data_IF_647211047051
#
_entry.id   IF_647211047051
#
_cell.length_a   1.000
_cell.length_b   1.000
_cell.length_c   1.000
_cell.angle_alpha   90.00
_cell.angle_beta   90.00
_cell.angle_gamma   90.00
#
_symmetry.space_group_name_H-M   'P 1'
#
loop_
_entity.id
_entity.type
_entity.pdbx_description
1 polymer ?
#
# COMPACT_ATOMS: atom_id res chain seq x y z
N UNK A 1 -16.45 21.28 4.49
CA UNK A 1 -15.79 22.26 5.80
C UNK A 1 -14.80 23.48 5.71
N UNK A 2 -14.59 24.18 6.19
CA UNK A 2 -13.46 25.45 6.03
C UNK A 2 -12.28 25.09 6.35
N UNK A 3 -11.60 24.01 5.75
CA UNK A 3 -10.21 24.10 5.66
C UNK A 3 -9.19 24.98 5.95
N UNK A 4 -9.32 26.40 5.45
CA UNK A 4 -8.59 27.69 5.69
C UNK A 4 -9.00 28.04 6.92
N UNK A 5 -9.95 28.00 7.61
CA UNK A 5 -10.42 28.90 9.00
C UNK A 5 -9.58 27.82 9.97
N UNK A 6 -8.58 26.76 9.69
CA UNK A 6 -7.69 26.09 11.07
C UNK A 6 -6.52 26.58 10.17
N UNK A 7 -5.66 27.59 11.69
CA UNK A 7 -4.18 27.86 11.92
C UNK A 7 -3.24 26.49 12.04
N UNK A 8 -3.39 25.74 12.32
CA UNK A 8 -2.64 24.73 12.31
C UNK A 8 -2.15 23.55 11.54
N UNK A 9 -1.30 23.10 10.71
CA UNK A 9 -0.85 22.01 9.69
C UNK A 9 -1.94 20.98 9.98
N UNK A 10 -1.45 20.03 11.41
CA UNK A 10 -2.09 18.72 11.79
C UNK A 10 -3.56 19.38 11.74
N UNK A 11 -4.15 19.94 11.97
CA UNK A 11 -5.92 20.59 12.18
C UNK A 11 -6.45 19.97 10.88
N UNK A 12 -6.01 21.11 10.07
CA UNK A 12 -5.94 21.01 8.16
C UNK A 12 -6.05 19.68 7.89
N UNK A 13 -4.94 18.68 8.00
CA UNK A 13 -4.82 17.56 7.98
C UNK A 13 -5.97 16.60 8.52
N UNK A 14 -6.40 16.95 9.56
CA UNK A 14 -7.30 16.00 10.10
C UNK A 14 -8.63 16.37 10.00
N UNK A 15 -9.46 17.91 9.17
CA UNK A 15 -10.14 18.21 8.39
C UNK A 15 -10.29 17.32 6.69
N UNK A 16 -9.16 17.54 6.33
CA UNK A 16 -8.85 16.72 5.08
C UNK A 16 -9.03 15.93 4.35
N UNK A 17 -8.33 15.03 6.50
CA UNK A 17 -8.59 13.33 6.00
C UNK A 17 -10.30 13.19 6.17
N UNK A 18 -11.36 13.85 7.10
CA UNK A 18 -12.54 14.10 7.53
C UNK A 18 -13.09 14.17 5.96
N UNK A 19 -13.17 15.31 5.10
CA UNK A 19 -13.55 15.22 3.89
C UNK A 19 -13.42 13.79 3.14
N UNK A 20 -12.19 13.23 3.04
CA UNK A 20 -12.32 11.98 2.44
C UNK A 20 -13.09 11.01 3.11
N UNK A 21 -13.46 10.61 4.07
CA UNK A 21 -14.08 10.04 4.65
C UNK A 21 -15.81 10.23 4.17
N UNK A 22 -15.93 11.13 4.50
CA UNK A 22 -17.20 12.34 3.55
C UNK A 22 -17.82 11.35 2.28
N UNK A 23 -16.21 11.99 1.22
CA UNK A 23 -16.47 10.88 -0.08
C UNK A 23 -17.08 9.90 -0.51
N UNK A 24 -15.95 9.07 0.86
CA UNK A 24 -16.27 7.70 0.58
C UNK A 24 -17.80 6.98 1.29
N UNK A 25 -18.38 7.90 2.13
CA UNK A 25 -19.46 7.61 2.69
C UNK A 25 -20.35 7.74 1.00
N UNK A 26 -20.27 9.10 0.93
CA UNK A 26 -21.39 9.16 -0.66
C UNK A 26 -21.60 8.60 -1.67
N UNK A 27 -20.32 8.15 -1.91
CA UNK A 27 -20.09 6.98 -2.80
C UNK A 27 -20.66 5.82 -2.51
N UNK A 28 -20.54 5.13 -1.21
CA UNK A 28 -21.19 3.56 -0.48
C UNK A 28 -22.49 3.54 -1.02
N UNK A 29 -22.91 3.24 -2.14
CA UNK A 29 -24.32 2.78 -2.26
C UNK A 29 -24.60 1.39 -1.51
N UNK A 30 -24.98 0.94 -0.77
CA UNK A 30 -25.56 -0.58 0.14
C UNK A 30 -24.61 -1.29 0.36
N UNK A 31 -25.40 -2.49 1.12
CA UNK A 31 -24.40 -3.30 2.21
C UNK A 31 -23.48 -4.34 1.09
N UNK A 32 -23.17 -4.55 0.65
CA UNK A 32 -22.33 -5.52 -0.60
C UNK A 32 -21.86 -4.89 -1.24
N UNK A 33 -20.74 -4.05 -1.16
CA UNK A 33 -19.61 -3.00 -2.51
C UNK A 33 -18.44 -4.08 -1.94
N UNK A 34 -17.26 -4.52 -3.05
CA UNK A 34 -16.36 -4.29 -3.02
C UNK A 34 -15.41 -2.93 -2.27
N UNK A 35 -14.50 -3.07 -1.83
CA UNK A 35 -13.83 -1.70 -1.07
C UNK A 35 -13.61 -0.81 -2.16
N UNK A 36 -14.09 0.31 -2.24
CA UNK A 36 -14.08 1.19 -3.72
C UNK A 36 -12.14 1.77 -3.59
N UNK A 37 -11.87 1.97 -4.41
CA UNK A 37 -10.51 2.25 -4.87
C UNK A 37 -10.47 3.96 -5.30
N UNK A 38 -9.00 4.59 -5.85
CA UNK A 38 -8.77 5.62 -6.06
C UNK A 38 -9.64 6.22 -7.42
N UNK A 39 -10.15 5.08 -8.51
CA UNK A 39 -10.94 5.17 -9.81
C UNK A 39 -12.31 6.01 -9.59
N UNK A 40 -12.55 5.25 -8.33
CA UNK A 40 -13.92 5.88 -7.85
C UNK A 40 -14.12 6.84 -6.54
N UNK A 41 -12.76 7.19 -5.77
CA UNK A 41 -12.86 8.25 -5.45
C UNK A 41 -12.47 9.39 -5.98
N UNK A 42 -11.38 9.35 -7.06
CA UNK A 42 -10.40 10.91 -7.18
C UNK A 42 -11.88 11.43 -8.10
N UNK A 43 -12.38 10.83 -9.04
CA UNK A 43 -13.58 11.55 -9.67
C UNK A 43 -14.61 12.41 -8.74
N UNK A 44 -15.08 11.68 -7.77
CA UNK A 44 -15.79 11.95 -6.57
C UNK A 44 -15.20 13.06 -5.84
N UNK A 45 -13.94 13.29 -5.66
CA UNK A 45 -12.85 14.85 -4.89
C UNK A 45 -13.42 15.59 -6.02
N UNK A 46 -13.03 15.44 -7.20
CA UNK A 46 -12.96 16.25 -8.40
C UNK A 46 -14.20 17.14 -8.64
N UNK A 47 -15.09 16.15 -8.55
CA UNK A 47 -16.28 16.86 -8.65
C UNK A 47 -17.03 18.15 -7.04
N UNK A 48 -16.38 17.42 -6.11
CA UNK A 48 -16.46 18.18 -4.72
C UNK A 48 -15.75 19.42 -4.52
N UNK A 49 -14.28 19.66 -4.92
CA UNK A 49 -13.47 20.17 -5.56
C UNK A 49 -14.09 21.69 -6.62
N UNK A 50 -14.58 20.65 -7.44
CA UNK A 50 -14.61 21.97 -8.92
C UNK A 50 -15.95 22.57 -7.88
N UNK A 51 -17.13 22.65 -7.35
CA UNK A 51 -18.10 23.20 -6.72
C UNK A 51 -18.36 23.51 -5.24
N UNK A 52 -17.03 23.72 -4.77
CA UNK A 52 -16.32 24.18 -3.79
C UNK A 52 -16.09 25.72 -4.31
N UNK A 53 -17.19 26.38 -3.37
CA UNK A 53 -16.65 28.14 -3.16
C UNK A 53 -15.48 28.61 -2.94
N UNK A 54 -14.37 27.89 -1.93
CA UNK A 54 -13.55 28.11 -1.25
C UNK A 54 -12.38 27.27 -2.23
N UNK A 55 -12.25 26.61 -2.86
CA UNK A 55 -11.03 26.04 -4.10
C UNK A 55 -10.07 26.70 -4.13
N UNK A 56 -10.20 27.94 -4.34
CA UNK A 56 -8.90 28.85 -4.48
C UNK A 56 -8.12 28.85 -3.11
N UNK A 57 -8.41 28.95 -1.95
CA UNK A 57 -8.42 29.08 -0.44
C UNK A 57 -7.61 27.54 -0.27
N UNK A 58 -8.69 26.78 -0.89
CA UNK A 58 -7.97 24.74 -0.32
C UNK A 58 -7.12 24.94 -1.34
N UNK A 59 -6.63 25.22 -2.64
CA UNK A 59 -5.40 25.12 -3.18
C UNK A 59 -4.12 25.33 -2.32
N UNK A 60 -4.06 26.81 -1.97
CA UNK A 60 -3.03 27.28 -0.94
C UNK A 60 -2.94 26.52 0.12
N UNK A 61 -3.87 25.94 1.25
CA UNK A 61 -4.05 25.33 1.68
C UNK A 61 -3.13 23.75 2.06
N UNK A 62 -3.07 23.21 0.76
CA UNK A 62 -3.00 22.14 0.01
C UNK A 62 -1.59 22.26 -0.40
N UNK A 63 -1.08 23.35 -0.94
CA UNK A 63 0.51 23.24 -0.96
C UNK A 63 1.21 23.88 0.11
N UNK A 64 0.43 24.79 0.57
CA UNK A 64 0.98 24.73 2.30
C UNK A 64 1.20 23.75 3.21
N UNK A 65 1.06 22.58 3.21
CA UNK A 65 0.55 21.16 4.04
C UNK A 65 1.82 20.43 3.23
N UNK A 66 2.07 20.74 2.25
CA UNK A 66 2.57 19.88 0.79
C UNK A 66 4.33 20.75 1.59
N UNK A 67 4.89 21.68 1.76
CA UNK A 67 5.68 22.63 1.89
C UNK A 67 6.19 22.35 3.59
N UNK A 68 5.05 22.58 4.28
CA UNK A 68 5.97 22.89 6.00
C UNK A 68 5.39 21.66 7.04
N UNK A 69 4.85 20.69 6.40
CA UNK A 69 4.36 19.65 6.99
C UNK A 69 5.73 18.49 7.45
N UNK A 70 6.18 17.99 8.43
CA UNK A 70 7.10 17.10 8.69
C UNK A 70 7.34 15.95 7.71
N UNK A 71 7.94 15.62 7.42
CA UNK A 71 7.92 14.30 6.01
C UNK A 71 7.41 12.81 7.03
N UNK A 72 7.64 13.05 7.82
CA UNK A 72 7.03 11.51 9.14
C UNK A 72 5.48 11.63 9.72
N UNK A 73 5.16 13.00 9.51
CA UNK A 73 3.71 13.15 9.07
C UNK A 73 3.03 12.82 7.96
N UNK A 74 3.55 12.73 6.92
CA UNK A 74 3.04 12.45 5.46
C UNK A 74 3.50 11.00 4.93
N UNK A 75 3.61 10.00 6.45
CA UNK A 75 3.73 8.68 5.78
C UNK A 75 1.95 8.29 5.80
N UNK A 76 1.77 7.18 5.50
CA UNK A 76 0.58 6.88 5.25
C UNK A 76 -0.81 7.55 4.47
N UNK A 77 -1.35 7.41 5.56
CA UNK A 77 -3.05 7.85 4.75
C UNK A 77 -3.08 9.35 4.93
N UNK A 78 -2.51 9.76 5.60
CA UNK A 78 -2.31 11.48 5.36
C UNK A 78 -1.66 12.09 3.94
N UNK A 79 -0.43 11.61 3.79
CA UNK A 79 0.37 11.71 2.82
C UNK A 79 -0.31 11.24 1.37
N UNK A 80 -0.98 10.23 1.34
CA UNK A 80 -1.60 9.17 0.48
C UNK A 80 -2.78 10.58 0.05
N UNK A 81 -4.00 10.69 0.86
CA UNK A 81 -4.48 11.81 0.24
C UNK A 81 -4.41 13.29 0.37
N UNK A 82 -3.19 13.56 0.98
CA UNK A 82 -2.86 15.08 0.67
C UNK A 82 -2.27 15.51 -1.12
N UNK A 83 -1.64 14.30 -1.25
CA UNK A 83 -1.12 13.90 -3.10
C UNK A 83 -2.14 13.76 -3.52
N UNK A 84 -3.31 13.47 -3.41
CA UNK A 84 -4.33 12.97 -4.10
C UNK A 84 -4.83 14.71 -4.33
N UNK A 85 -5.26 15.18 -3.32
CA UNK A 85 -5.98 16.59 -3.20
C UNK A 85 -4.61 17.07 -3.84
N UNK A 86 -3.97 17.07 -3.48
CA UNK A 86 -3.18 18.37 -4.78
C UNK A 86 -2.90 17.82 -6.16
N UNK A 87 -3.10 16.83 -6.62
CA UNK A 87 -3.09 16.01 -7.81
C UNK A 87 -4.22 16.35 -8.26
N UNK A 88 -5.72 16.22 -7.81
CA UNK A 88 -7.28 17.14 -8.04
C UNK A 88 -6.84 18.46 -8.49
N UNK A 89 -6.74 19.07 -7.51
CA UNK A 89 -6.67 20.65 -7.89
C UNK A 89 -5.41 20.69 -8.95
N UNK A 90 -4.46 20.50 -8.79
CA UNK A 90 -3.72 20.63 -9.87
C UNK A 90 -3.92 20.28 -11.55
N UNK A 91 -4.91 19.28 -11.43
CA UNK A 91 -5.57 18.91 -12.81
C UNK A 91 -6.34 19.41 -13.03
N UNK A 92 -7.41 20.22 -11.91
CA UNK A 92 -8.43 21.41 -12.39
C UNK A 92 -7.81 22.34 -13.02
N UNK A 93 -6.91 22.67 -12.26
CA UNK A 93 -6.34 23.93 -12.66
C UNK A 93 -5.51 24.52 -13.58
N UNK A 94 -5.09 23.50 -14.26
CA UNK A 94 -4.34 23.25 -15.65
C UNK A 94 -4.95 22.30 -16.07
N UNK A 95 -6.47 21.95 -16.60
CA UNK A 95 -7.04 21.42 -17.37
C UNK A 95 -7.35 21.52 -18.85
N UNK A 96 -7.00 20.93 -19.62
CA UNK A 96 -7.06 21.14 -21.11
C UNK A 96 -7.73 20.20 -21.82
N UNK A 97 -8.78 20.14 -22.29
CA UNK A 97 -9.78 19.59 -23.37
C UNK A 97 -9.03 18.98 -24.20
N UNK A 98 -9.04 17.36 -24.09
CA UNK A 98 -7.92 16.44 -24.99
C UNK A 98 -8.44 16.26 -26.41
N UNK A 99 -9.11 17.50 -27.04
CA UNK A 99 -9.99 18.08 -28.58
C UNK A 99 -8.31 17.54 -29.51
N UNK A 100 -7.08 17.67 -29.02
CA UNK A 100 -5.90 16.99 -29.83
C UNK A 100 -5.19 16.48 -29.27
N UNK A 101 -5.06 15.56 -27.97
CA UNK A 101 -4.81 14.86 -27.21
C UNK A 101 -5.10 13.55 -27.04
N UNK A 102 -6.52 12.70 -28.06
CA UNK A 102 -6.56 11.51 -28.03
C UNK A 102 -5.10 10.35 -28.09
N UNK A 103 -4.60 9.79 -27.46
CA UNK A 103 -3.42 8.67 -27.97
C UNK A 103 -4.29 7.70 -29.21
N UNK A 104 -3.70 8.30 -30.30
CA UNK A 104 -3.73 8.08 -31.75
C UNK A 104 -3.40 6.54 -31.77
N UNK A 105 -3.91 5.24 -30.81
CA UNK A 105 -2.88 3.88 -30.31
C UNK A 105 -1.54 4.05 -29.35
N UNK A 106 -1.42 3.28 -29.49
CA UNK A 106 -0.46 2.38 -28.66
C UNK A 106 0.71 2.55 -29.96
N UNK A 107 2.07 2.64 -30.28
CA UNK A 107 3.12 2.12 -31.31
C UNK A 107 2.99 0.97 -31.30
N UNK A 108 3.04 -0.46 -32.55
CA UNK A 108 3.67 -1.66 -32.43
C UNK A 108 4.86 -1.98 -31.50
N UNK A 109 5.21 -1.36 -31.06
CA UNK A 109 6.79 -1.17 -30.22
C UNK A 109 6.24 -0.91 -28.66
N UNK A 110 5.48 -0.49 -28.60
CA UNK A 110 5.03 0.31 -27.37
C UNK A 110 3.88 -0.84 -26.48
N UNK A 111 3.22 -1.58 -27.83
CA UNK A 111 2.66 -2.66 -27.49
C UNK A 111 3.46 -3.96 -27.53
N UNK A 112 3.78 -4.43 -27.88
CA UNK A 112 5.07 -5.40 -27.69
C UNK A 112 6.09 -5.20 -26.48
N UNK A 113 6.56 -4.14 -26.39
CA UNK A 113 7.08 -4.13 -25.03
C UNK A 113 6.15 -4.20 -23.77
N UNK A 114 4.81 -3.82 -23.98
CA UNK A 114 3.80 -3.69 -22.40
C UNK A 114 3.44 -5.49 -22.48
N UNK A 115 3.64 -6.16 -24.19
CA UNK A 115 3.19 -7.69 -23.68
C UNK A 115 4.39 -8.30 -23.21
N UNK A 116 5.71 -8.19 -23.39
CA UNK A 116 6.39 -8.47 -22.85
C UNK A 116 6.59 -8.02 -21.16
N UNK A 117 6.31 -7.68 -21.04
CA UNK A 117 6.56 -7.23 -19.38
C UNK A 117 5.41 -7.82 -18.79
N UNK A 118 4.64 -8.07 -19.47
CA UNK A 118 3.05 -8.34 -18.70
C UNK A 118 3.49 -10.14 -19.14
N UNK A 119 3.75 -10.82 -19.93
CA UNK A 119 4.48 -12.14 -20.12
C UNK A 119 5.76 -12.88 -19.20
N UNK A 120 6.58 -11.65 -18.68
CA UNK A 120 7.87 -11.94 -17.63
C UNK A 120 6.80 -12.21 -16.26
N UNK A 121 5.58 -11.24 -16.01
CA UNK A 121 5.09 -11.20 -14.71
C UNK A 121 3.91 -11.92 -14.41
N UNK A 122 3.74 -12.51 -15.55
CA UNK A 122 2.49 -13.81 -14.76
C UNK A 122 2.91 -15.05 -15.75
N UNK A 123 4.10 -15.52 -16.64
CA UNK A 123 4.44 -17.02 -16.37
C UNK A 123 5.82 -17.20 -15.37
N UNK A 124 6.06 -16.60 -14.53
CA UNK A 124 6.38 -16.95 -13.34
C UNK A 124 5.79 -16.92 -11.73
N UNK A 125 4.45 -17.50 -12.06
CA UNK A 125 3.28 -17.92 -11.06
C UNK A 125 2.84 -19.34 -11.43
N UNK A 126 3.74 -20.43 -12.37
CA UNK A 126 3.25 -21.66 -12.80
C UNK A 126 4.72 -22.09 -12.19
N UNK A 127 5.71 -21.80 -11.30
CA UNK A 127 6.89 -22.27 -10.91
C UNK A 127 7.18 -22.40 -9.86
N UNK A 128 6.07 -22.04 -8.84
CA UNK A 128 6.36 -22.54 -7.29
C UNK A 128 6.53 -24.16 -7.13
N UNK A 129 7.21 -24.96 -7.46
CA UNK A 129 6.75 -25.95 -7.04
C UNK A 129 6.12 -26.70 -5.98
N UNK A 130 5.13 -26.95 -5.39
CA UNK A 130 4.44 -27.53 -4.89
C UNK A 130 4.87 -28.95 -4.89
N UNK A 131 6.27 -29.46 -4.67
CA UNK A 131 6.42 -30.57 -4.43
C UNK A 131 7.59 -30.82 -3.19
N UNK A 132 7.76 -29.72 -2.44
CA UNK A 132 8.59 -29.86 -1.30
C UNK A 132 7.76 -30.65 0.10
N UNK A 133 6.08 -29.98 0.22
CA UNK A 133 5.57 -30.15 1.14
C UNK A 133 5.34 -31.70 1.37
N UNK A 134 5.16 -32.34 -0.02
CA UNK A 134 4.76 -33.73 -0.13
C UNK A 134 6.05 -34.70 -0.12
N UNK A 135 7.14 -34.51 -0.15
CA UNK A 135 8.12 -35.29 0.11
C UNK A 135 8.48 -35.72 1.51
N UNK A 136 8.36 -34.62 2.43
CA UNK A 136 8.23 -34.61 4.07
C UNK A 136 7.01 -35.67 4.40
N UNK A 137 6.02 -35.64 4.37
CA UNK A 137 5.21 -36.44 4.11
C UNK A 137 5.10 -38.15 3.48
N UNK A 138 5.68 -38.21 2.50
CA UNK A 138 5.65 -39.44 1.93
C UNK A 138 7.07 -40.41 2.68
N UNK A 139 8.01 -39.64 3.01
CA UNK A 139 9.01 -40.67 3.24
C UNK A 139 8.60 -40.56 5.30
N UNK A 140 7.80 -39.99 5.63
CA UNK A 140 7.38 -40.46 7.34
C UNK A 140 5.94 -41.48 7.37
N UNK A 141 5.95 -42.03 5.83
CA UNK A 141 5.14 -43.30 6.13
C UNK A 141 5.25 -44.25 6.28
N UNK A 142 6.16 -44.39 5.58
CA UNK A 142 7.19 -45.74 5.86
C UNK A 142 8.02 -46.58 7.03
N UNK A 143 7.61 -45.48 8.35
CA UNK A 143 8.30 -46.33 9.52
C UNK A 143 7.13 -46.50 10.56
N UNK A 144 6.44 -47.85 10.78
CA UNK A 144 6.29 -48.46 11.53
C UNK A 144 5.30 -47.51 12.74
N UNK A 145 3.99 -48.53 12.70
CA UNK A 145 3.18 -48.46 13.62
C UNK A 145 4.34 -49.15 14.95
N UNK A 146 3.80 -48.45 16.30
CA UNK A 146 3.59 -48.74 17.57
C UNK A 146 3.40 -47.82 18.40
N UNK A 147 2.70 -47.13 18.89
CA UNK A 147 1.83 -46.31 20.09
C UNK A 147 1.18 -47.42 20.72
N UNK A 148 1.93 -47.98 22.14
CA UNK A 148 1.05 -48.24 23.42
C UNK A 148 1.27 -47.17 24.40
N UNK A 149 0.44 -46.61 24.75
CA UNK A 149 0.81 -45.45 26.17
C UNK A 149 0.86 -46.42 27.49
N UNK A 150 1.91 -46.22 28.13
CA UNK A 150 1.84 -46.03 29.72
C UNK A 150 2.94 -45.83 29.87
N UNK A 151 3.55 -44.33 30.61
CA UNK A 151 3.95 -43.81 30.98
C UNK A 151 4.67 -44.84 32.78
N UNK A 152 6.04 -44.39 33.22
CA UNK A 152 6.42 -43.40 34.05
C UNK A 152 7.83 -42.87 34.01
N UNK A 153 8.15 -41.63 34.44
CA UNK A 153 9.74 -41.35 34.60
C UNK A 153 10.44 -42.52 35.73
N UNK A 154 11.79 -41.83 35.42
CA UNK A 154 11.96 -40.88 36.49
C UNK A 154 13.64 -40.47 36.34
N UNK A 155 13.93 -38.86 36.97
CA UNK A 155 15.11 -38.70 37.05
C UNK A 155 16.28 -38.05 36.30
N UNK A 156 16.86 -36.92 36.26
CA UNK A 156 17.67 -35.91 36.15
C UNK A 156 19.19 -36.84 36.70
N UNK A 157 20.43 -36.25 36.69
CA UNK A 157 20.96 -34.98 35.46
C UNK A 157 22.25 -35.52 34.82
N UNK A 158 22.50 -34.11 34.49
CA UNK A 158 23.96 -33.86 33.81
C UNK A 158 24.27 -32.61 32.83
N UNK A 159 24.68 -31.73 32.97
CA UNK A 159 24.94 -30.67 32.63
C UNK A 159 26.95 -30.42 31.93
N UNK A 160 26.76 -30.32 30.73
CA UNK A 160 28.19 -29.42 30.71
C UNK A 160 27.93 -28.39 29.58
N UNK A 161 28.13 -26.65 29.88
CA UNK A 161 29.01 -25.56 29.90
C UNK A 161 29.40 -25.70 27.93
N UNK A 162 29.26 -24.85 27.43
CA UNK A 162 30.03 -24.38 26.61
C UNK A 162 31.15 -23.40 26.58
N UNK A 163 32.39 -23.65 26.22
CA UNK A 163 33.49 -22.66 26.09
C UNK A 163 33.56 -21.35 25.11
N UNK A 164 33.42 -20.77 25.66
CA UNK A 164 34.36 -19.01 25.16
C UNK A 164 35.21 -19.78 24.28
N UNK A 165 35.11 -19.06 22.94
CA UNK A 165 36.38 -19.37 22.25
C UNK A 165 36.90 -17.56 21.33
N UNK A 166 37.92 -17.33 22.54
CA UNK A 166 38.92 -15.41 22.27
C UNK A 166 39.70 -16.32 21.56
N UNK A 167 40.09 -15.35 20.09
CA UNK A 167 41.32 -15.28 19.77
C UNK A 167 41.40 -14.09 18.42
N UNK A 168 41.02 -13.15 18.36
CA UNK A 168 42.51 -12.58 18.78
C UNK A 168 43.52 -11.50 17.18
N UNK A 169 42.99 -10.59 16.60
CA UNK A 169 44.05 -9.45 16.81
C UNK A 169 44.83 -9.50 15.50
N UNK A 170 45.20 -8.54 14.50
CA UNK A 170 46.64 -8.25 13.88
C UNK A 170 46.50 -8.09 12.42
N UNK A 171 46.85 -7.16 11.84
CA UNK A 171 47.68 -6.24 12.01
C UNK A 171 47.47 -6.03 10.21
N UNK A 172 47.44 -4.19 9.98
CA UNK A 172 48.03 -3.68 8.84
C UNK A 172 46.81 -3.76 7.56
#
# INVERSE_FOLDING_TARGET
>A
AHLHAACAPRRKVALLLEVCRDVYAGLARGENQDPLGADAFLPALTEELIWSPDIGETQLDVEFLMELLDPDELQGEAGYYLTTWFGALHHIAHYQPETDRAPRGLSSEARASLHQWHRRRTLHRKDHPRAQVTAHLAASRREGETWCPSDPAPTSPHRPTCPLRSHGQKRL
#
